data_IF_897105985366
#
_entry.id   IF_897105985366
#
_cell.length_a   1.000
_cell.length_b   1.000
_cell.length_c   1.000
_cell.angle_alpha   90.00
_cell.angle_beta   90.00
_cell.angle_gamma   90.00
#
_symmetry.space_group_name_H-M   'P 1'
#
loop_
_entity.id
_entity.type
_entity.pdbx_description
1 polymer ?
#
# COMPACT_ATOMS: atom_id res chain seq x y z
N UNK A 1 8.91 -8.08 -3.06
CA UNK A 1 8.95 -6.74 -3.00
C UNK A 1 9.29 -5.91 -2.74
N UNK A 2 8.78 -6.08 -1.10
CA UNK A 2 8.54 -4.91 -0.30
C UNK A 2 8.20 -3.34 -0.48
N UNK A 3 7.26 -3.95 -1.36
CA UNK A 3 6.94 -2.04 -1.98
C UNK A 3 6.84 -0.87 -0.85
N UNK A 4 7.37 -0.08 -1.08
CA UNK A 4 7.21 1.33 -0.20
C UNK A 4 5.70 1.56 -0.02
N UNK A 5 4.65 1.77 1.49
CA UNK A 5 3.50 2.63 1.18
C UNK A 5 2.48 1.83 0.62
N UNK A 6 2.78 0.04 0.36
CA UNK A 6 1.60 -0.82 0.39
C UNK A 6 0.78 -0.64 0.91
N UNK A 7 -0.03 -0.35 2.23
CA UNK A 7 -0.96 -0.25 2.99
C UNK A 7 -1.84 1.28 2.29
N UNK A 8 -0.99 2.26 1.85
CA UNK A 8 -1.90 3.77 1.33
C UNK A 8 -1.97 3.45 0.24
N UNK A 9 -1.06 2.42 -0.44
CA UNK A 9 -2.09 2.68 -2.36
C UNK A 9 -2.88 1.56 -2.45
N UNK A 10 -2.86 0.43 -1.83
CA UNK A 10 -4.39 -0.06 -1.71
C UNK A 10 -5.23 0.58 -1.21
N UNK A 11 -5.38 1.14 -0.02
CA UNK A 11 -6.18 1.79 0.53
C UNK A 11 -6.59 3.15 -0.44
N UNK A 12 -5.74 3.95 -1.17
CA UNK A 12 -5.94 4.95 -2.03
C UNK A 12 -6.68 4.18 -3.60
N UNK A 13 -6.58 3.13 -4.15
CA UNK A 13 -7.47 2.83 -5.00
C UNK A 13 -8.55 2.55 -4.60
N UNK A 14 -8.57 1.71 -3.55
CA UNK A 14 -10.06 1.55 -2.71
C UNK A 14 -11.55 2.69 -3.00
N UNK A 15 -10.50 3.74 -2.63
CA UNK A 15 -11.21 5.23 -2.49
C UNK A 15 -11.52 5.98 -3.97
N UNK A 16 -10.28 5.98 -4.72
CA UNK A 16 -10.34 6.58 -5.94
C UNK A 16 -10.33 6.40 -6.81
N UNK A 17 -10.31 4.88 -7.28
CA UNK A 17 -10.35 3.84 -8.30
C UNK A 17 -11.45 4.12 -8.90
N UNK A 18 -12.21 4.60 -10.18
CA UNK A 18 -13.39 4.39 -11.31
C UNK A 18 -13.77 2.88 -10.99
N UNK A 19 -14.72 2.87 -10.10
CA UNK A 19 -15.84 1.32 -10.42
C UNK A 19 -15.71 0.32 -11.60
N UNK A 20 -16.26 1.56 -12.80
CA UNK A 20 -16.13 0.73 -14.02
C UNK A 20 -14.88 0.31 -14.79
N UNK A 21 -13.30 0.88 -13.96
CA UNK A 21 -12.33 -0.04 -14.22
C UNK A 21 -11.74 -0.82 -13.43
N UNK A 22 -13.01 -1.18 -11.83
CA UNK A 22 -11.72 -2.22 -11.22
C UNK A 22 -12.72 -3.58 -11.40
N UNK A 23 -13.51 -3.74 -12.48
CA UNK A 23 -14.08 -5.43 -12.93
C UNK A 23 -13.41 -6.28 -13.14
N UNK A 24 -13.49 -7.38 -13.04
CA UNK A 24 -13.12 -9.05 -13.81
C UNK A 24 -11.93 -8.97 -13.34
N UNK A 25 -10.63 -9.33 -14.12
CA UNK A 25 -9.13 -9.64 -13.60
C UNK A 25 -8.38 -8.98 -12.91
N UNK A 26 -8.66 -6.84 -13.05
CA UNK A 26 -8.72 -5.62 -12.40
C UNK A 26 -9.42 -6.10 -11.02
N UNK A 27 -10.13 -6.51 -11.11
CA UNK A 27 -10.94 -6.61 -9.20
C UNK A 27 -10.58 -7.63 -8.66
N UNK A 28 -10.50 -8.92 -9.48
CA UNK A 28 -9.46 -10.06 -8.92
C UNK A 28 -8.26 -9.94 -8.35
N UNK A 29 -6.90 -9.37 -8.81
CA UNK A 29 -6.33 -8.99 -8.48
C UNK A 29 -6.19 -8.35 -8.00
N UNK A 30 -6.95 -7.12 -7.30
CA UNK A 30 -7.13 -6.13 -6.16
C UNK A 30 -7.50 -6.49 -5.33
N UNK A 31 -8.60 -7.57 -5.02
CA UNK A 31 -8.84 -8.58 -3.66
C UNK A 31 -7.69 -9.06 -3.59
N UNK A 32 -7.11 -9.92 -4.45
CA UNK A 32 -6.14 -11.04 -4.20
C UNK A 32 -4.89 -9.95 -3.37
N UNK A 33 -4.16 -9.14 -3.70
CA UNK A 33 -3.38 -8.11 -2.87
C UNK A 33 -3.87 -7.49 -1.44
N UNK A 34 -5.20 -7.01 -1.53
CA UNK A 34 -5.22 -7.32 -0.22
C UNK A 34 -5.72 -8.39 0.73
N UNK A 35 -5.94 -9.55 -0.29
CA UNK A 35 -5.93 -10.46 0.94
C UNK A 35 -4.36 -11.05 1.39
N UNK A 36 -3.33 -10.43 0.28
CA UNK A 36 -1.76 -11.05 0.95
C UNK A 36 -1.91 -10.12 1.89
N UNK A 37 -2.28 -8.71 1.78
CA UNK A 37 -1.46 -8.03 2.90
C UNK A 37 -2.20 -8.02 4.06
N UNK A 38 -3.26 -8.67 4.14
CA UNK A 38 -3.69 -9.37 5.77
C UNK A 38 -3.01 -10.41 6.06
N UNK A 39 -3.06 -11.34 5.08
CA UNK A 39 -1.92 -12.30 5.71
C UNK A 39 -0.65 -12.34 5.80
N UNK A 40 0.22 -10.82 5.42
CA UNK A 40 1.26 -10.74 6.38
C UNK A 40 1.31 -9.92 7.50
N UNK A 41 0.32 -9.26 7.32
CA UNK A 41 -0.30 -8.22 8.99
C UNK A 41 -0.27 -9.20 10.20
N UNK A 42 -1.13 -10.10 9.83
CA UNK A 42 -1.23 -11.33 10.79
C UNK A 42 -0.55 -12.81 10.84
N UNK A 43 0.77 -12.57 10.09
CA UNK A 43 1.90 -13.52 9.98
C UNK A 43 2.19 -14.15 10.88
N UNK A 44 1.69 -15.25 11.52
CA UNK A 44 2.21 -16.30 12.50
C UNK A 44 2.92 -17.73 12.25
N UNK A 45 3.37 -18.16 13.12
CA UNK A 45 4.26 -19.54 12.60
C UNK A 45 3.02 -20.40 11.88
N UNK A 46 2.24 -20.40 13.07
CA UNK A 46 0.34 -21.41 12.23
C UNK A 46 0.02 -21.26 10.63
N UNK A 47 0.53 -19.73 10.49
CA UNK A 47 -0.15 -19.13 8.97
C UNK A 47 1.30 -20.01 8.02
N UNK A 48 2.58 -20.60 8.37
CA UNK A 48 3.36 -20.93 7.92
C UNK A 48 3.34 -22.48 8.05
N UNK A 49 2.75 -22.92 8.77
CA UNK A 49 2.44 -24.48 9.13
C UNK A 49 4.07 -25.02 9.50
N UNK A 50 4.56 -24.36 10.64
CA UNK A 50 6.00 -24.15 11.23
C UNK A 50 6.27 -23.72 13.14
N UNK A 51 6.94 -24.52 13.30
CA UNK A 51 6.85 -24.45 14.70
C UNK A 51 7.12 -23.24 15.29
N UNK A 52 6.53 -22.82 16.25
CA UNK A 52 6.73 -21.46 16.85
C UNK A 52 7.80 -21.01 17.54
N UNK A 53 8.87 -21.90 17.86
CA UNK A 53 10.35 -21.59 18.50
C UNK A 53 11.40 -21.33 16.58
N UNK A 54 10.81 -22.44 15.82
CA UNK A 54 11.72 -21.91 14.63
C UNK A 54 11.03 -20.41 13.91
N UNK A 55 10.08 -20.59 14.09
CA UNK A 55 9.38 -18.96 13.67
C UNK A 55 9.99 -17.82 14.60
N UNK A 56 10.60 -18.06 15.46
CA UNK A 56 10.99 -16.64 16.41
C UNK A 56 12.63 -17.16 16.19
N UNK A 57 13.31 -17.35 16.22
CA UNK A 57 14.70 -17.77 15.50
C UNK A 57 15.02 -17.14 14.46
N UNK A 58 13.86 -17.31 13.30
CA UNK A 58 14.39 -16.56 11.98
C UNK A 58 13.73 -15.33 12.60
N UNK A 59 12.84 -15.19 12.80
CA UNK A 59 12.32 -13.45 13.05
C UNK A 59 13.33 -12.48 13.63
N UNK A 60 13.99 -13.27 15.30
CA UNK A 60 15.36 -12.73 15.36
C UNK A 60 16.50 -12.69 14.84
N UNK A 61 16.80 -13.41 13.63
CA UNK A 61 17.80 -13.32 13.23
C UNK A 61 17.35 -12.52 12.05
N UNK A 62 16.34 -12.15 11.34
CA UNK A 62 16.05 -11.47 10.32
C UNK A 62 16.18 -9.90 11.02
N UNK A 63 15.30 -9.40 12.17
CA UNK A 63 15.95 -7.96 12.87
C UNK A 63 17.04 -8.10 12.75
N UNK A 64 18.15 -9.10 13.24
CA UNK A 64 19.69 -8.61 13.63
C UNK A 64 20.19 -8.06 12.43
N UNK A 65 19.81 -8.77 11.29
CA UNK A 65 20.75 -8.63 9.90
C UNK A 65 19.60 -7.16 9.22
N UNK A 66 18.56 -6.83 9.17
CA UNK A 66 17.95 -5.78 9.19
C UNK A 66 18.99 -3.92 10.31
N UNK A 67 18.93 -4.67 11.41
CA UNK A 67 19.64 -3.38 12.29
C UNK A 67 21.02 -3.24 11.57
N UNK A 68 22.02 -4.18 10.85
CA UNK A 68 23.34 -4.14 10.11
C UNK A 68 22.89 -3.20 8.31
N UNK A 69 22.06 -3.27 8.07
CA UNK A 69 21.59 -2.63 6.89
C UNK A 69 21.37 -1.12 7.30
N UNK A 70 21.88 0.05 6.29
CA UNK A 70 21.38 1.37 6.57
C UNK A 70 19.82 1.87 6.15
N UNK A 71 19.04 2.28 6.68
CA UNK A 71 18.11 2.59 6.69
C UNK A 71 18.00 3.12 5.09
N UNK A 72 16.96 1.65 4.35
CA UNK A 72 16.57 1.90 3.10
C UNK A 72 15.49 3.32 2.62
N UNK A 73 16.15 4.17 2.83
CA UNK A 73 15.69 5.50 2.64
C UNK A 73 14.98 5.54 1.28
N UNK A 74 13.99 5.12 1.04
CA UNK A 74 12.78 5.36 -0.05
C UNK A 74 13.04 7.21 0.35
N UNK A 75 14.05 7.79 -0.59
CA UNK A 75 14.07 9.10 -0.98
C UNK A 75 12.94 9.36 -1.60
N UNK A 76 11.50 9.60 -1.39
CA UNK A 76 10.28 10.38 -2.26
C UNK A 76 11.23 11.76 -2.88
N UNK A 77 11.73 11.34 -4.09
CA UNK A 77 11.30 13.17 -4.79
C UNK A 77 10.47 13.18 -5.13
N UNK A 78 9.54 14.22 -4.13
CA UNK A 78 8.59 14.98 -3.89
C UNK A 78 8.93 15.52 -5.92
N UNK A 79 8.10 14.98 -6.31
CA UNK A 79 7.96 15.18 -7.66
C UNK A 79 7.46 16.58 -7.90
N UNK A 80 8.22 17.64 -8.24
CA UNK A 80 7.34 18.90 -8.42
C UNK A 80 5.96 18.69 -9.00
N UNK A 81 4.88 18.73 -8.62
CA UNK A 81 3.96 19.27 -9.36
C UNK A 81 3.80 20.63 -10.04
N UNK A 82 4.59 20.26 -11.26
CA UNK A 82 4.68 21.50 -12.13
C UNK A 82 2.89 22.10 -12.30
N UNK A 83 2.57 22.79 -11.17
CA UNK A 83 1.72 23.76 -11.64
C UNK A 83 1.66 24.48 -13.17
N UNK A 84 0.74 24.11 -13.84
CA UNK A 84 0.53 24.68 -15.26
C UNK A 84 -0.07 22.73 -16.34
N UNK A 85 -0.80 22.29 -15.75
CA UNK A 85 -2.20 22.74 -16.31
C UNK A 85 -3.34 22.34 -15.68
N UNK A 86 -4.18 23.41 -15.29
CA UNK A 86 -5.22 23.38 -14.24
C UNK A 86 -6.10 24.00 -15.04
N UNK A 87 -6.99 23.63 -16.31
CA UNK A 87 -8.35 24.68 -16.81
C UNK A 87 -8.98 24.92 -15.58
N UNK A 88 -9.10 26.35 -15.50
CA UNK A 88 -9.81 26.97 -13.84
C UNK A 88 -11.11 26.46 -13.67
N UNK A 89 -11.76 25.80 -14.15
CA UNK A 89 -13.29 25.53 -14.54
C UNK A 89 -13.81 24.78 -12.99
N UNK A 90 -12.84 23.51 -12.79
CA UNK A 90 -13.28 22.16 -12.82
C UNK A 90 -13.22 22.16 -11.40
N UNK A 91 -12.32 23.29 -10.79
CA UNK A 91 -11.82 23.84 -9.08
C UNK A 91 -12.81 24.30 -8.40
N UNK A 92 -13.45 25.03 -8.93
CA UNK A 92 -14.41 25.95 -8.00
C UNK A 92 -15.46 25.01 -7.85
N UNK A 93 -15.98 23.77 -8.63
CA UNK A 93 -17.40 22.98 -8.50
C UNK A 93 -17.58 22.06 -7.32
N UNK A 94 -16.20 22.06 -7.01
CA UNK A 94 -16.46 20.42 -6.08
C UNK A 94 -16.36 21.17 -4.59
N UNK A 95 -16.06 22.70 -4.11
CA UNK A 95 -16.22 22.84 -3.16
C UNK A 95 -17.55 23.71 -2.60
N UNK A 96 -18.25 24.35 -4.07
CA UNK A 96 -19.55 24.79 -3.45
C UNK A 96 -20.75 23.22 -3.29
N UNK A 97 -20.46 22.14 -3.32
CA UNK A 97 -21.37 21.05 -3.59
C UNK A 97 -21.44 20.54 -1.74
N UNK A 98 -20.55 20.94 -1.19
CA UNK A 98 -20.81 20.74 0.14
C UNK A 98 -20.88 21.66 1.35
N UNK A 99 -21.52 22.71 1.07
CA UNK A 99 -21.94 23.40 1.89
C UNK A 99 -23.89 23.66 1.55
N UNK A 100 -24.47 22.96 1.58
CA UNK A 100 -26.03 22.87 1.26
C UNK A 100 -26.48 21.26 2.24
#
# INVERSE_FOLDING_TARGET
ANPPQLHSNLKYIQLYRRQSRLVSEAAYYFTNLVSVEAFIIELNAQSLSMDENEFERCMQAARSSIAKQPPQSATIKRGTFQSNVLDPVIGQQIFEAKVH
#
